data_IF_883099310076
#
_entry.id   IF_883099310076
#
_cell.length_a   1.000
_cell.length_b   1.000
_cell.length_c   1.000
_cell.angle_alpha   90.00
_cell.angle_beta   90.00
_cell.angle_gamma   90.00
#
_symmetry.space_group_name_H-M   'P 1'
#
loop_
_entity.id
_entity.type
_entity.pdbx_description
1 polymer ?
#
# COMPACT_ATOMS: atom_id res chain seq x y z
N UNK A 1 22.60 -71.12 -14.88
CA UNK A 1 22.38 -69.57 -14.50
C UNK A 1 21.30 -69.38 -15.23
N UNK A 2 19.99 -69.47 -15.01
CA UNK A 2 19.27 -68.88 -15.75
C UNK A 2 18.83 -67.70 -15.46
N UNK A 3 19.23 -66.20 -15.92
CA UNK A 3 18.38 -65.26 -15.53
C UNK A 3 17.43 -64.78 -15.83
N UNK A 4 16.36 -64.81 -15.29
CA UNK A 4 14.95 -64.35 -15.50
C UNK A 4 14.36 -62.92 -15.61
N UNK A 5 14.03 -62.43 -17.25
CA UNK A 5 13.63 -61.20 -17.27
C UNK A 5 12.59 -60.92 -16.55
N UNK A 6 12.74 -59.39 -16.01
CA UNK A 6 11.59 -58.37 -15.78
C UNK A 6 10.91 -58.19 -17.00
N UNK A 7 9.67 -58.61 -16.91
CA UNK A 7 8.68 -58.39 -18.18
C UNK A 7 8.46 -56.92 -17.82
N UNK A 8 8.63 -55.89 -18.22
CA UNK A 8 7.62 -54.11 -17.82
C UNK A 8 6.32 -53.85 -17.83
N UNK A 9 5.57 -54.09 -17.09
CA UNK A 9 4.16 -53.92 -16.72
C UNK A 9 3.61 -52.78 -17.31
N UNK A 10 2.86 -52.63 -18.44
CA UNK A 10 2.46 -51.13 -19.25
C UNK A 10 1.50 -50.62 -18.44
N UNK A 11 1.10 -49.29 -17.75
CA UNK A 11 0.47 -48.06 -17.48
C UNK A 11 -0.74 -48.00 -17.87
N UNK A 12 -1.18 -48.39 -16.85
CA UNK A 12 -3.36 -47.53 -17.54
C UNK A 12 -3.23 -46.17 -18.03
N UNK A 13 -3.89 -46.41 -19.12
CA UNK A 13 -4.20 -44.71 -19.85
C UNK A 13 -5.09 -44.03 -19.28
N UNK A 14 -4.93 -42.94 -18.96
CA UNK A 14 -5.75 -41.74 -18.66
C UNK A 14 -7.11 -41.63 -18.92
N UNK A 15 -8.40 -41.99 -19.04
CA UNK A 15 -9.15 -41.14 -19.59
C UNK A 15 -9.30 -39.34 -19.98
N UNK A 16 -10.05 -39.37 -21.35
CA UNK A 16 -9.77 -38.38 -21.87
C UNK A 16 -10.68 -36.96 -21.39
N UNK A 17 -10.00 -35.69 -21.13
CA UNK A 17 -10.32 -34.84 -20.45
C UNK A 17 -11.82 -34.29 -21.10
N UNK A 18 -12.58 -33.84 -20.26
CA UNK A 18 -14.18 -33.95 -20.93
C UNK A 18 -14.03 -32.41 -21.35
N UNK A 19 -14.97 -32.06 -22.35
CA UNK A 19 -15.20 -30.18 -22.75
C UNK A 19 -15.85 -29.18 -21.56
N UNK A 20 -14.17 -27.91 -21.36
CA UNK A 20 -15.24 -27.16 -20.40
C UNK A 20 -16.38 -26.95 -20.81
N UNK A 21 -17.35 -26.28 -19.85
CA UNK A 21 -18.72 -25.38 -20.50
C UNK A 21 -17.88 -24.08 -20.94
N UNK A 22 -18.88 -23.48 -21.71
CA UNK A 22 -18.68 -22.07 -22.20
C UNK A 22 -19.03 -21.08 -21.26
N UNK A 23 -18.31 -19.78 -20.78
CA UNK A 23 -18.43 -19.00 -20.31
C UNK A 23 -19.94 -18.32 -20.01
N UNK A 24 -20.53 -18.41 -18.89
CA UNK A 24 -22.27 -17.76 -19.10
C UNK A 24 -21.77 -16.32 -18.84
N UNK A 25 -22.49 -15.45 -20.13
CA UNK A 25 -22.44 -13.49 -19.48
C UNK A 25 -22.99 -13.49 -18.86
N UNK A 26 -22.61 -12.86 -17.45
CA UNK A 26 -23.83 -12.14 -16.53
C UNK A 26 -23.91 -10.54 -16.74
N UNK A 27 -25.11 -10.08 -16.91
CA UNK A 27 -25.24 -8.88 -17.41
C UNK A 27 -24.75 -7.96 -16.49
N UNK A 28 -23.74 -6.45 -16.74
CA UNK A 28 -23.58 -5.64 -16.06
C UNK A 28 -24.18 -4.85 -15.83
N UNK A 29 -23.91 -4.30 -14.01
CA UNK A 29 -25.16 -3.68 -13.66
C UNK A 29 -25.26 -2.43 -14.06
N UNK A 30 -26.19 -1.85 -14.27
CA UNK A 30 -25.91 -0.06 -15.18
C UNK A 30 -25.71 0.44 -14.06
N UNK A 31 -25.14 1.96 -13.96
CA UNK A 31 -24.28 2.56 -13.35
C UNK A 31 -25.69 3.74 -12.47
N UNK A 32 -25.17 3.53 -11.22
CA UNK A 32 -26.52 3.84 -10.34
C UNK A 32 -26.35 5.68 -10.64
N UNK A 33 -27.34 6.42 -10.75
CA UNK A 33 -27.06 7.82 -10.26
C UNK A 33 -26.57 8.35 -8.79
N UNK A 34 -25.68 9.12 -8.99
CA UNK A 34 -25.02 9.33 -7.63
C UNK A 34 -26.20 10.36 -6.92
N UNK A 35 -26.70 10.03 -5.93
CA UNK A 35 -27.74 10.62 -5.16
C UNK A 35 -26.64 12.20 -4.58
N UNK A 36 -27.37 12.80 -4.47
CA UNK A 36 -26.57 14.64 -3.66
C UNK A 36 -25.78 13.99 -2.27
N UNK A 37 -24.69 13.49 -1.95
CA UNK A 37 -23.66 13.05 -1.08
C UNK A 37 -23.98 14.18 0.00
N UNK A 38 -24.31 14.03 1.31
CA UNK A 38 -23.84 15.00 2.47
C UNK A 38 -23.02 16.04 2.11
N UNK A 39 -22.90 16.84 2.30
CA UNK A 39 -21.87 17.97 2.28
C UNK A 39 -20.76 17.44 3.72
N UNK A 40 -19.82 16.31 2.96
CA UNK A 40 -18.54 16.08 3.80
C UNK A 40 -17.62 17.41 3.49
N UNK A 41 -17.54 18.06 5.22
CA UNK A 41 -16.78 19.54 5.22
C UNK A 41 -15.43 18.34 4.85
N UNK A 42 -15.14 18.49 3.84
CA UNK A 42 -13.76 18.38 3.89
C UNK A 42 -12.99 18.90 4.89
N UNK A 43 -12.19 18.57 5.52
CA UNK A 43 -11.15 19.03 6.37
C UNK A 43 -10.16 20.00 5.54
N UNK A 44 -10.20 20.82 5.91
CA UNK A 44 -8.96 22.09 4.19
C UNK A 44 -8.02 20.99 4.05
N UNK A 45 -7.20 20.59 2.60
CA UNK A 45 -6.02 20.39 2.82
C UNK A 45 -5.41 20.88 3.78
N UNK A 46 -4.67 20.32 4.90
CA UNK A 46 -4.30 21.39 6.00
C UNK A 46 -3.49 21.76 5.34
N UNK A 47 -3.34 23.05 5.63
CA UNK A 47 -2.41 24.17 4.83
C UNK A 47 -0.94 24.17 5.42
N UNK A 48 -0.23 23.77 4.05
CA UNK A 48 1.47 23.31 4.82
C UNK A 48 1.71 24.83 5.37
N UNK A 49 1.85 24.34 6.47
CA UNK A 49 2.14 25.31 7.77
C UNK A 49 3.82 25.68 7.35
N UNK A 50 4.05 26.66 7.30
CA UNK A 50 5.62 27.11 7.21
C UNK A 50 6.95 26.41 7.80
N UNK A 51 6.19 25.98 9.25
CA UNK A 51 6.71 25.38 10.07
C UNK A 51 6.74 23.12 10.40
N UNK A 52 6.14 23.25 9.35
CA UNK A 52 5.73 21.50 8.93
C UNK A 52 4.79 20.77 10.06
N UNK A 53 4.74 19.95 10.31
CA UNK A 53 3.75 18.77 11.01
C UNK A 53 4.91 18.02 11.70
N UNK A 54 5.23 17.78 13.35
CA UNK A 54 5.74 16.82 13.94
C UNK A 54 5.34 15.44 13.99
N UNK A 55 6.05 14.28 14.24
CA UNK A 55 5.54 13.22 14.73
C UNK A 55 6.79 12.52 15.28
N UNK A 56 5.90 11.88 16.41
CA UNK A 56 6.73 11.04 17.25
C UNK A 56 6.65 9.61 16.86
N UNK A 57 7.68 8.48 16.63
CA UNK A 57 7.67 7.30 16.39
C UNK A 57 7.43 6.49 17.83
N UNK A 58 6.85 5.20 17.65
CA UNK A 58 6.91 4.53 19.30
C UNK A 58 8.22 3.57 18.87
N UNK A 59 9.36 3.85 18.31
CA UNK A 59 10.69 3.61 19.04
C UNK A 59 11.32 5.19 19.79
N UNK A 60 10.87 5.99 19.78
CA UNK A 60 11.28 7.33 20.53
C UNK A 60 11.53 8.36 19.69
N UNK A 61 11.64 8.20 18.27
CA UNK A 61 12.15 8.74 17.46
C UNK A 61 11.02 9.99 17.07
N UNK A 62 11.69 11.02 17.00
CA UNK A 62 10.91 12.00 16.30
C UNK A 62 11.44 12.67 14.85
N UNK A 63 10.41 12.72 13.75
CA UNK A 63 10.44 13.42 12.97
C UNK A 63 9.71 14.97 12.08
N UNK A 64 9.87 15.24 11.68
CA UNK A 64 9.40 16.75 10.78
C UNK A 64 8.63 16.54 9.59
N UNK A 65 7.80 16.91 8.88
CA UNK A 65 7.37 16.53 7.57
C UNK A 65 7.28 18.15 6.80
N UNK A 66 7.62 18.60 5.83
CA UNK A 66 7.64 19.72 5.47
C UNK A 66 7.13 19.53 3.80
N UNK A 67 5.45 19.64 3.55
CA UNK A 67 5.12 19.54 2.79
C UNK A 67 4.89 20.22 1.41
N UNK A 68 5.33 20.52 0.27
CA UNK A 68 5.74 20.97 -0.44
C UNK A 68 5.11 21.18 -1.74
N UNK A 69 3.72 21.05 -1.86
CA UNK A 69 2.80 20.53 -3.42
C UNK A 69 2.65 18.80 -3.63
N UNK A 70 3.91 19.04 -4.40
CA UNK A 70 4.32 17.52 -5.28
C UNK A 70 4.92 16.95 -4.59
N UNK A 71 5.71 16.73 -3.08
CA UNK A 71 6.81 16.41 -2.34
C UNK A 71 6.62 16.96 -1.20
N UNK A 72 7.13 16.15 0.22
CA UNK A 72 7.34 15.90 1.53
C UNK A 72 9.05 16.08 1.60
N UNK A 73 9.60 16.99 2.47
CA UNK A 73 10.51 16.22 3.10
C UNK A 73 10.65 15.99 4.66
N UNK A 74 11.19 15.12 4.61
CA UNK A 74 11.10 14.34 6.32
C UNK A 74 12.66 15.07 7.11
N UNK A 75 12.24 15.68 7.67
CA UNK A 75 13.73 15.99 8.56
C UNK A 75 13.52 15.57 9.84
N UNK A 76 15.07 15.10 10.62
CA UNK A 76 14.85 14.63 11.71
C UNK A 76 15.17 12.86 12.48
N UNK A 77 15.35 12.42 10.70
CA UNK A 77 15.82 10.96 10.62
C UNK A 77 17.14 10.54 10.44
N UNK A 78 17.63 9.49 11.23
CA UNK A 78 19.01 9.23 10.71
C UNK A 78 19.60 9.00 9.21
N UNK A 79 20.75 9.75 8.71
CA UNK A 79 20.81 9.49 7.25
C UNK A 79 20.45 11.26 6.92
N UNK A 80 19.88 12.27 7.41
CA UNK A 80 19.69 13.86 6.91
C UNK A 80 17.95 13.75 6.50
N UNK A 81 17.50 14.94 5.95
CA UNK A 81 16.43 15.45 5.19
C UNK A 81 16.60 14.66 3.81
N UNK A 82 15.02 13.83 4.15
CA UNK A 82 14.64 12.84 2.75
C UNK A 82 13.77 13.40 2.05
N UNK A 83 13.46 13.38 0.85
CA UNK A 83 12.81 13.85 0.18
C UNK A 83 11.85 13.16 -0.69
N UNK A 84 10.81 12.49 -0.43
CA UNK A 84 9.49 11.96 -0.86
C UNK A 84 8.46 12.22 -2.30
N UNK A 85 8.52 11.85 -3.12
CA UNK A 85 7.38 12.28 -4.12
C UNK A 85 6.22 11.84 -3.35
N UNK A 86 5.27 12.20 -4.27
CA UNK A 86 3.65 11.98 -3.95
C UNK A 86 3.54 10.56 -4.49
N UNK A 87 3.10 9.60 -3.86
CA UNK A 87 2.29 7.98 -4.62
C UNK A 87 1.41 7.67 -4.93
N UNK A 88 0.65 7.59 -5.69
CA UNK A 88 -0.54 7.07 -5.79
C UNK A 88 -0.72 5.65 -5.00
N UNK A 89 -0.86 6.11 -3.83
CA UNK A 89 -1.56 4.75 -2.90
C UNK A 89 -2.14 5.72 -1.74
N UNK A 90 -3.33 5.26 -1.37
CA UNK A 90 -4.38 5.53 -0.75
C UNK A 90 -5.65 4.98 -0.78
N UNK A 91 -5.70 3.95 -0.35
CA UNK A 91 -7.26 2.92 -0.51
C UNK A 91 -8.45 4.06 0.61
N UNK A 92 -8.27 5.06 1.03
CA UNK A 92 -8.61 6.40 1.24
C UNK A 92 -8.98 7.56 1.33
N UNK A 93 -9.62 8.33 0.67
CA UNK A 93 -9.46 10.08 0.31
C UNK A 93 -8.38 10.68 1.22
N UNK A 94 -8.03 10.03 2.78
CA UNK A 94 -7.98 10.60 3.99
C UNK A 94 -6.13 10.14 3.76
N UNK A 95 -6.00 8.89 3.16
CA UNK A 95 -4.63 8.18 3.44
C UNK A 95 -3.81 8.68 1.94
N UNK A 96 -2.80 9.45 2.68
CA UNK A 96 -1.69 9.61 1.38
C UNK A 96 -0.25 9.20 1.64
N UNK A 97 -0.14 8.68 0.49
CA UNK A 97 1.41 7.76 0.70
C UNK A 97 2.55 8.36 -0.57
N UNK A 98 3.41 8.34 0.34
CA UNK A 98 4.75 9.27 -0.19
C UNK A 98 5.86 8.29 -0.72
N UNK A 99 6.72 8.56 -1.68
CA UNK A 99 7.82 7.59 -1.53
C UNK A 99 8.74 8.00 -2.11
N UNK A 100 10.27 7.40 -1.93
CA UNK A 100 11.76 7.82 -2.29
C UNK A 100 12.21 5.94 -2.73
N UNK A 101 13.15 6.77 -3.59
CA UNK A 101 14.02 5.24 -3.69
C UNK A 101 14.52 4.12 -2.04
N UNK A 102 14.19 5.06 -0.65
CA UNK A 102 15.03 4.34 0.26
C UNK A 102 13.78 4.51 1.50
N UNK A 103 12.96 5.09 1.38
CA UNK A 103 11.62 5.55 2.40
C UNK A 103 10.26 5.65 1.40
N UNK A 104 9.44 5.41 2.74
CA UNK A 104 7.65 5.59 1.88
C UNK A 104 7.21 5.88 3.76
N UNK A 105 6.40 7.22 3.59
CA UNK A 105 5.78 7.42 4.31
C UNK A 105 4.39 7.66 4.05
N UNK A 106 3.56 7.04 4.73
CA UNK A 106 2.06 6.73 4.54
C UNK A 106 1.29 7.25 6.06
N UNK A 107 0.26 8.31 5.33
CA UNK A 107 -0.55 9.19 6.80
C UNK A 107 -1.98 9.00 6.62
N UNK A 108 -2.72 9.39 7.80
CA UNK A 108 -3.92 9.37 7.79
C UNK A 108 -4.56 7.32 7.55
N UNK A 109 -3.75 7.05 8.76
CA UNK A 109 -4.14 5.57 8.35
C UNK A 109 -5.59 5.01 9.31
N UNK A 110 -6.00 4.23 8.77
CA UNK A 110 -7.38 3.70 9.35
C UNK A 110 -8.40 5.28 9.88
N UNK A 111 -9.21 5.22 10.55
CA UNK A 111 -9.78 6.15 11.25
C UNK A 111 -9.17 7.35 11.84
N UNK A 112 -7.73 6.80 12.06
CA UNK A 112 -6.74 8.14 12.48
C UNK A 112 -6.10 9.22 11.74
N UNK A 113 -6.55 10.25 11.26
CA UNK A 113 -6.10 11.18 10.58
C UNK A 113 -4.50 11.86 11.00
N UNK A 114 -4.22 11.43 12.28
CA UNK A 114 -3.51 11.95 12.59
C UNK A 114 -1.95 10.57 12.91
N UNK A 115 -2.48 9.39 12.58
CA UNK A 115 -1.48 8.10 12.58
C UNK A 115 -0.37 8.06 10.77
N UNK A 116 0.19 8.29 11.40
CA UNK A 116 1.59 8.09 10.63
C UNK A 116 2.50 6.63 10.23
N UNK A 117 2.88 5.85 9.32
CA UNK A 117 3.68 5.02 9.35
C UNK A 117 5.41 5.35 8.14
N UNK A 118 6.30 5.33 8.63
CA UNK A 118 7.45 5.40 8.02
C UNK A 118 8.47 4.12 7.64
N UNK A 119 8.17 3.37 6.63
CA UNK A 119 8.62 2.13 6.46
C UNK A 119 10.07 2.81 5.41
N UNK A 120 10.87 2.27 5.78
CA UNK A 120 12.42 2.11 4.92
C UNK A 120 12.15 1.24 4.04
N UNK A 121 12.60 1.27 2.68
CA UNK A 121 12.53 0.14 1.78
C UNK A 121 13.91 -0.53 1.64
N UNK A 122 14.61 -0.28 2.24
CA UNK A 122 15.88 -0.62 2.77
C UNK A 122 16.59 -1.28 3.89
N UNK A 123 16.82 -2.39 4.41
CA UNK A 123 16.65 -2.77 5.95
C UNK A 123 17.43 -1.74 6.58
N UNK A 124 17.42 -1.43 7.87
CA UNK A 124 16.14 -2.30 8.72
C UNK A 124 14.69 -1.56 8.45
N UNK A 125 13.64 -2.30 8.83
CA UNK A 125 12.31 -2.69 8.09
C UNK A 125 11.65 -1.65 9.85
N UNK A 126 10.55 -0.69 8.32
CA UNK A 126 9.33 -0.37 9.32
C UNK A 126 9.18 0.54 10.52
N UNK A 127 8.93 1.28 10.83
CA UNK A 127 8.72 2.28 11.85
C UNK A 127 6.93 3.02 11.91
N UNK A 128 6.55 2.77 13.14
CA UNK A 128 4.96 3.43 13.31
C UNK A 128 5.33 4.74 14.24
N UNK A 129 4.69 5.26 13.58
CA UNK A 129 4.60 6.97 14.31
C UNK A 129 3.12 8.04 14.20
N UNK A 130 3.07 8.61 15.10
CA UNK A 130 1.69 9.69 15.42
C UNK A 130 2.10 11.06 15.30
N UNK A 131 1.25 11.66 14.98
CA UNK A 131 1.10 13.40 14.97
C UNK A 131 1.44 13.73 16.38
N UNK A 132 1.89 15.08 16.85
CA UNK A 132 1.85 15.38 18.66
C UNK A 132 1.84 16.58 18.13
#
# INVERSE_FOLDING_TARGET
MLLAGCAAVPAPSAPPAAPSPPPVLVPWPAPVPAAPEPAVTTPPPARASANGRAYACQDGSTFRVLEQNDFIVIEGLPGGPHRLARDAGGFTPQHSVWSSAQLRAEFGLGNDPKAAALIHTLPPATVRCAAG
#
